data_IF_024779927007
#
_entry.id   IF_024779927007
#
_cell.length_a   1.000
_cell.length_b   1.000
_cell.length_c   1.000
_cell.angle_alpha   90.00
_cell.angle_beta   90.00
_cell.angle_gamma   90.00
#
_symmetry.space_group_name_H-M   'P 1'
#
loop_
_entity.id
_entity.type
_entity.pdbx_description
1 polymer ?
#
# COMPACT_ATOMS: atom_id res chain seq x y z
N UNK A 1 2.95 13.52 22.64
CA UNK A 1 2.58 14.78 21.47
C UNK A 1 3.37 13.81 20.54
N UNK A 2 2.59 13.19 19.62
CA UNK A 2 2.86 12.44 18.19
C UNK A 2 3.48 13.98 17.11
N UNK A 3 4.98 13.54 16.71
CA UNK A 3 4.96 14.26 15.96
C UNK A 3 4.67 14.47 14.72
N UNK A 4 3.63 15.28 14.30
CA UNK A 4 2.90 15.14 13.29
C UNK A 4 3.51 15.38 11.69
N UNK A 5 3.60 14.53 10.61
CA UNK A 5 4.15 15.09 9.22
C UNK A 5 3.34 15.96 8.67
N UNK A 6 3.66 17.23 8.67
CA UNK A 6 3.37 18.64 7.59
C UNK A 6 2.87 17.92 6.20
N UNK A 7 3.76 17.00 5.51
CA UNK A 7 3.57 17.14 4.06
C UNK A 7 2.34 15.94 3.96
N UNK A 8 1.83 15.37 5.10
CA UNK A 8 0.76 13.87 5.57
C UNK A 8 -0.62 15.14 5.26
N UNK A 9 -0.50 16.08 6.48
CA UNK A 9 -1.33 16.68 6.68
C UNK A 9 -1.78 17.69 5.44
N UNK A 10 -0.87 18.46 4.44
CA UNK A 10 -1.27 18.92 3.45
C UNK A 10 -1.80 18.22 2.28
N UNK A 11 -1.55 16.77 2.05
CA UNK A 11 -1.50 15.79 1.45
C UNK A 11 -2.81 15.92 1.38
N UNK A 12 -3.52 15.79 2.21
CA UNK A 12 -4.56 15.09 3.49
C UNK A 12 -5.73 15.86 3.03
N UNK A 13 -5.00 17.34 3.36
CA UNK A 13 -6.17 18.32 3.05
C UNK A 13 -6.39 18.77 1.98
N UNK A 14 -5.37 18.31 0.69
CA UNK A 14 -5.91 18.71 -0.70
C UNK A 14 -6.84 17.84 -1.12
N UNK A 15 -7.07 16.71 -0.42
CA UNK A 15 -8.05 15.95 -0.91
C UNK A 15 -9.35 15.45 -0.60
N UNK A 16 -9.48 16.41 0.66
CA UNK A 16 -10.11 16.47 2.03
C UNK A 16 -11.74 16.08 1.71
N UNK A 17 -12.18 16.60 0.16
CA UNK A 17 -13.94 16.12 -0.27
C UNK A 17 -14.14 14.71 -0.60
N UNK A 18 -12.87 13.94 -0.92
CA UNK A 18 -12.82 12.63 -1.40
C UNK A 18 -12.44 11.49 -0.70
N UNK A 19 -11.89 11.84 0.49
CA UNK A 19 -10.34 11.45 0.99
C UNK A 19 -11.03 10.12 2.03
N UNK A 20 -10.87 8.52 1.75
CA UNK A 20 -11.26 7.62 2.69
C UNK A 20 -10.80 7.53 3.80
N UNK A 21 -11.12 6.78 4.80
CA UNK A 21 -10.60 6.16 6.31
C UNK A 21 -8.99 5.46 5.34
N UNK A 22 -9.53 4.21 5.18
CA UNK A 22 -8.19 4.00 3.78
C UNK A 22 -7.12 4.78 3.28
N UNK A 23 -7.66 5.47 2.29
CA UNK A 23 -6.76 6.59 2.02
C UNK A 23 -5.73 7.12 3.12
N UNK A 24 -6.64 7.73 4.06
CA UNK A 24 -5.94 8.64 4.75
C UNK A 24 -4.67 8.25 5.49
N UNK A 25 -5.33 6.41 6.18
CA UNK A 25 -4.33 6.16 6.97
C UNK A 25 -2.97 5.18 6.02
N UNK A 26 -3.62 5.42 4.19
CA UNK A 26 -2.42 4.70 3.32
C UNK A 26 -1.37 6.04 3.61
N UNK A 27 -1.69 7.31 3.43
CA UNK A 27 -0.68 8.57 3.54
C UNK A 27 -0.21 8.73 4.76
N UNK A 28 -1.08 8.35 5.81
CA UNK A 28 -0.07 7.80 7.37
C UNK A 28 0.58 7.20 7.18
N UNK A 29 0.86 6.16 6.92
CA UNK A 29 1.86 5.02 7.09
C UNK A 29 2.84 4.88 6.46
N UNK A 30 2.29 5.58 4.99
CA UNK A 30 3.67 6.12 4.01
C UNK A 30 4.74 7.12 4.61
N UNK A 31 3.73 7.81 5.02
CA UNK A 31 4.58 9.21 5.22
C UNK A 31 5.12 9.67 6.82
N UNK A 32 4.51 8.75 7.82
CA UNK A 32 5.13 8.75 9.60
C UNK A 32 5.95 8.13 9.39
N UNK A 33 7.48 7.89 9.89
CA UNK A 33 8.40 6.76 10.42
C UNK A 33 7.98 5.93 11.52
N UNK A 34 8.10 5.23 11.29
CA UNK A 34 7.76 3.90 12.50
C UNK A 34 9.05 3.09 12.85
N UNK A 35 9.09 2.63 14.22
CA UNK A 35 10.14 1.60 14.41
C UNK A 35 9.27 0.25 14.38
N UNK A 36 8.58 -0.20 14.12
CA UNK A 36 7.45 -1.18 13.97
C UNK A 36 6.19 -1.39 12.84
N UNK A 37 5.91 -2.27 12.29
CA UNK A 37 4.53 -3.07 11.37
C UNK A 37 3.58 -1.96 11.72
N UNK A 38 3.11 -0.94 10.62
CA UNK A 38 1.71 -0.25 11.05
C UNK A 38 1.53 0.79 11.65
N UNK A 39 0.84 1.72 11.52
CA UNK A 39 0.63 2.94 12.11
C UNK A 39 0.03 2.58 13.71
N UNK A 40 0.04 3.14 14.79
CA UNK A 40 -0.37 2.70 16.25
C UNK A 40 -1.55 4.11 16.32
N UNK A 41 -3.13 2.76 16.39
CA UNK A 41 -4.37 3.92 16.42
C UNK A 41 -4.24 5.17 17.08
N UNK A 42 -3.54 5.81 18.08
CA UNK A 42 -3.21 7.26 18.48
C UNK A 42 -2.60 8.01 17.87
N UNK A 43 -1.66 7.49 16.82
CA UNK A 43 -1.27 7.98 15.79
C UNK A 43 -1.87 8.68 14.85
N UNK A 44 -2.75 7.77 14.34
CA UNK A 44 -3.90 7.64 13.38
C UNK A 44 -5.01 9.09 14.06
N UNK A 45 -5.26 8.61 15.43
CA UNK A 45 -6.24 9.55 15.83
C UNK A 45 -5.49 11.17 15.65
N UNK A 46 -4.19 11.22 16.13
CA UNK A 46 -3.97 12.65 16.26
C UNK A 46 -3.42 13.10 15.16
N UNK A 47 -3.63 12.35 14.19
CA UNK A 47 -3.50 13.14 12.54
C UNK A 47 -5.08 13.51 12.15
N UNK A 48 -6.15 12.81 12.32
CA UNK A 48 -7.61 12.77 12.04
C UNK A 48 -7.86 14.41 12.87
N UNK A 49 -7.96 14.43 13.97
CA UNK A 49 -7.78 14.97 14.94
C UNK A 49 -6.94 16.60 14.00
N UNK A 50 -5.93 16.76 13.79
CA UNK A 50 -5.42 17.61 13.55
C UNK A 50 -5.88 18.56 12.10
N UNK A 51 -6.12 16.97 11.16
CA UNK A 51 -6.67 17.32 10.09
C UNK A 51 -8.28 18.35 9.80
N UNK A 52 -8.78 17.94 10.96
CA UNK A 52 -9.93 18.45 11.38
C UNK A 52 -9.91 19.62 12.06
N UNK A 53 -9.10 19.73 12.79
CA UNK A 53 -8.97 21.19 12.96
C UNK A 53 -8.41 22.31 11.76
N UNK A 54 -7.76 21.96 10.68
CA UNK A 54 -7.23 22.56 10.02
C UNK A 54 -7.83 23.03 8.73
N UNK A 55 -8.87 21.69 8.36
CA UNK A 55 -9.82 21.47 7.39
C UNK A 55 -11.04 21.21 7.80
N UNK A 56 -11.82 22.16 7.91
CA UNK A 56 -13.02 22.25 8.74
C UNK A 56 -14.50 21.23 8.03
N UNK A 57 -14.29 20.65 6.47
CA UNK A 57 -15.06 20.04 5.95
C UNK A 57 -14.90 18.11 6.15
N UNK A 58 -13.63 18.14 6.70
CA UNK A 58 -13.10 16.91 7.45
C UNK A 58 -14.41 16.20 8.49
N UNK A 59 -14.98 15.25 8.02
CA UNK A 59 -15.55 14.52 9.49
C UNK A 59 -14.63 13.69 10.16
N UNK A 60 -14.26 14.62 11.22
CA UNK A 60 -13.50 13.40 11.96
C UNK A 60 -13.88 12.39 13.14
N UNK A 61 -14.90 12.79 13.09
CA UNK A 61 -15.81 10.81 13.46
C UNK A 61 -16.04 9.62 12.73
N UNK A 62 -16.55 10.78 11.25
CA UNK A 62 -16.73 9.76 10.33
C UNK A 62 -15.25 9.15 9.69
N UNK A 63 -14.06 9.51 9.96
CA UNK A 63 -12.94 8.77 9.27
C UNK A 63 -12.42 7.50 10.39
N UNK A 64 -12.78 8.10 11.57
CA UNK A 64 -12.40 6.85 12.47
C UNK A 64 -13.70 5.72 12.36
N UNK A 65 -15.29 5.70 12.47
CA UNK A 65 -15.96 4.71 11.99
C UNK A 65 -15.51 4.31 11.47
N UNK A 66 -15.41 4.50 10.14
CA UNK A 66 -15.16 3.65 8.74
C UNK A 66 -13.35 2.97 8.47
N UNK A 67 -12.49 3.60 9.51
CA UNK A 67 -11.69 2.88 9.94
C UNK A 67 -11.94 1.52 10.65
N UNK A 68 -12.89 2.09 11.31
CA UNK A 68 -12.81 0.43 12.72
C UNK A 68 -13.79 -0.63 11.62
N UNK A 69 -14.84 0.35 10.84
CA UNK A 69 -15.59 -0.60 9.81
C UNK A 69 -14.50 -1.40 8.45
N UNK A 70 -13.38 -1.00 8.25
CA UNK A 70 -12.38 -1.77 6.90
C UNK A 70 -11.78 -2.26 8.07
N UNK A 71 -12.09 -2.19 9.27
CA UNK A 71 -10.65 -3.20 10.50
C UNK A 71 -11.24 -4.88 10.07
N UNK A 72 -10.48 -6.03 9.62
CA UNK A 72 -10.51 -7.19 9.24
C UNK A 72 -10.18 -7.83 10.35
N UNK A 73 -10.30 -9.37 11.08
CA UNK A 73 -9.68 -9.88 11.76
C UNK A 73 -8.56 -10.82 10.37
N UNK A 74 -9.03 -10.93 9.54
CA UNK A 74 -8.39 -11.93 8.19
C UNK A 74 -6.80 -11.61 8.15
N UNK A 75 -6.30 -12.95 8.09
CA UNK A 75 -4.95 -12.95 8.03
C UNK A 75 -4.35 -12.91 6.56
N UNK A 76 -5.21 -12.53 5.26
CA UNK A 76 -4.85 -12.61 3.87
C UNK A 76 -5.25 -11.20 3.22
N UNK A 77 -4.14 -10.44 2.83
CA UNK A 77 -4.71 -9.12 1.89
C UNK A 77 -5.93 -9.25 0.80
N UNK A 78 -6.74 -8.56 1.16
CA UNK A 78 -7.97 -8.51 0.23
C UNK A 78 -8.51 -7.08 -0.01
N UNK A 79 -7.34 -6.09 -0.69
CA UNK A 79 -7.19 -4.77 -1.03
C UNK A 79 -6.91 -3.80 -0.22
N UNK A 80 -6.99 -2.76 -0.70
CA UNK A 80 -6.76 -1.45 -0.31
C UNK A 80 -7.67 -0.68 0.57
N UNK A 81 -9.05 -1.22 0.41
CA UNK A 81 -10.46 -1.09 1.17
C UNK A 81 -10.19 -1.46 2.31
N UNK A 82 -9.29 -2.94 3.25
CA UNK A 82 -9.29 -3.53 4.04
C UNK A 82 -7.76 -3.06 5.06
N UNK A 83 -8.09 -3.10 6.42
CA UNK A 83 -7.31 -2.48 7.27
C UNK A 83 -6.99 -3.77 8.13
N UNK A 84 -5.98 -4.03 8.61
CA UNK A 84 -5.29 -5.29 9.09
C UNK A 84 -4.80 -4.89 10.88
N UNK A 85 -5.22 -5.27 11.87
CA UNK A 85 -4.34 -5.33 12.98
C UNK A 85 -3.13 -5.92 13.25
N UNK A 86 -1.79 -5.45 13.32
CA UNK A 86 -0.60 -5.81 13.50
C UNK A 86 0.22 -6.02 14.35
N UNK A 87 -0.51 -5.58 15.56
CA UNK A 87 -0.14 -5.12 16.52
C UNK A 87 -1.53 -5.12 17.47
N UNK A 88 -1.00 -4.94 19.28
CA UNK A 88 -2.37 -4.65 19.61
C UNK A 88 -2.86 -3.45 20.08
N UNK A 89 -1.79 -2.26 19.56
CA UNK A 89 -2.27 -1.17 19.10
C UNK A 89 -2.23 -0.49 17.86
N UNK A 90 -1.79 -1.42 16.63
CA UNK A 90 -1.72 -0.58 15.18
C UNK A 90 -1.98 -1.93 14.70
N UNK A 91 -2.31 -0.93 13.34
CA UNK A 91 -3.49 -1.12 12.01
C UNK A 91 -2.40 -1.04 10.76
N UNK A 92 -2.48 -1.43 10.03
CA UNK A 92 -1.97 -1.38 8.42
C UNK A 92 -3.18 -1.44 7.30
N UNK A 93 -2.80 -0.98 6.22
CA UNK A 93 -3.39 -1.95 5.00
C UNK A 93 -2.97 -3.31 4.57
N UNK A 94 -1.69 -3.57 5.36
CA UNK A 94 -1.44 -5.02 4.54
C UNK A 94 -1.11 -6.02 6.23
N UNK A 95 -1.32 -6.95 6.11
CA UNK A 95 -2.04 -8.17 7.34
C UNK A 95 -0.50 -8.36 7.86
N UNK A 96 -0.70 -8.79 8.87
CA UNK A 96 0.88 -8.72 9.75
C UNK A 96 1.71 -10.19 9.13
N UNK A 97 1.51 -11.25 8.44
CA UNK A 97 1.91 -12.14 7.53
C UNK A 97 3.11 -11.53 6.68
N UNK A 98 2.53 -9.88 6.01
CA UNK A 98 3.18 -9.54 5.05
C UNK A 98 4.59 -8.89 5.59
N UNK A 99 4.20 -8.01 6.81
CA UNK A 99 5.58 -7.21 7.75
C UNK A 99 6.07 -8.29 8.25
N UNK A 100 6.50 -9.52 8.50
CA UNK A 100 6.60 -10.70 8.82
C UNK A 100 7.90 -11.19 7.70
N UNK A 101 6.96 -11.60 6.34
CA UNK A 101 8.20 -12.16 5.12
C UNK A 101 8.71 -10.85 4.74
N UNK A 102 8.43 -9.65 4.91
CA UNK A 102 8.60 -9.10 3.78
C UNK A 102 9.45 -7.27 4.67
N UNK A 103 9.36 -7.42 5.54
CA UNK A 103 10.28 -6.97 6.78
C UNK A 103 11.68 -5.79 6.42
N UNK A 104 12.07 -4.92 5.34
CA UNK A 104 13.29 -4.96 5.22
C UNK A 104 13.66 -5.49 3.93
N UNK A 105 12.78 -6.45 3.22
CA UNK A 105 12.72 -6.41 1.84
C UNK A 105 12.60 -5.19 0.70
N UNK A 106 13.68 -5.02 -0.45
CA UNK A 106 13.58 -4.28 -0.97
C UNK A 106 13.54 -4.80 -2.76
N UNK A 107 13.93 -6.32 -2.95
CA UNK A 107 13.71 -6.92 -4.59
C UNK A 107 11.81 -6.97 -5.01
N UNK A 108 11.56 -5.72 -5.75
CA UNK A 108 9.86 -5.82 -6.72
C UNK A 108 9.70 -7.34 -6.38
N UNK A 109 10.37 -7.97 -7.07
CA UNK A 109 10.35 -9.88 -7.31
C UNK A 109 9.91 -10.46 -6.28
N UNK A 110 10.05 -10.44 -4.93
CA UNK A 110 9.08 -10.97 -3.71
C UNK A 110 7.71 -10.34 -3.41
N UNK A 111 7.26 -9.06 -3.42
CA UNK A 111 6.17 -8.53 -3.50
C UNK A 111 5.39 -8.89 -4.70
N UNK A 112 5.65 -8.70 -6.25
CA UNK A 112 4.93 -9.24 -7.13
C UNK A 112 4.38 -10.97 -6.87
N UNK A 113 5.27 -11.62 -6.50
CA UNK A 113 4.98 -13.40 -5.73
C UNK A 113 4.10 -13.26 -4.82
N UNK A 114 4.02 -12.25 -4.06
CA UNK A 114 2.93 -12.48 -2.92
C UNK A 114 2.08 -11.62 -3.27
N UNK A 115 2.32 -10.82 -4.42
CA UNK A 115 0.64 -10.44 -4.33
C UNK A 115 -0.32 -11.47 -5.67
N UNK A 116 0.39 -12.44 -6.44
CA UNK A 116 -0.24 -13.50 -7.43
C UNK A 116 -0.46 -14.82 -6.33
N UNK A 117 -0.01 -14.71 -5.26
CA UNK A 117 -0.35 -15.51 -3.90
C UNK A 117 -2.28 -15.18 -3.67
N UNK A 118 -2.50 -14.13 -3.63
CA UNK A 118 -4.05 -13.51 -3.44
C UNK A 118 -4.78 -13.62 -4.58
N UNK A 119 -4.84 -13.31 -5.98
CA UNK A 119 -5.28 -13.38 -6.76
C UNK A 119 -6.27 -12.28 -7.02
N UNK A 120 -5.83 -11.28 -6.35
CA UNK A 120 -6.15 -9.93 -5.75
C UNK A 120 -5.94 -9.27 -7.43
N UNK A 121 -5.02 -9.61 -8.57
CA UNK A 121 -4.69 -8.94 -9.61
C UNK A 121 -4.55 -9.70 -10.40
N UNK A 122 -5.55 -10.34 -11.14
CA UNK A 122 -5.86 -10.85 -12.31
C UNK A 122 -4.72 -10.54 -13.89
N UNK A 123 -4.46 -9.29 -13.96
CA UNK A 123 -4.25 -8.27 -15.14
C UNK A 123 -2.59 -7.70 -14.87
N UNK A 124 -1.88 -8.87 -13.73
CA UNK A 124 -1.07 -7.79 -12.90
C UNK A 124 -1.19 -6.93 -11.87
N UNK A 125 -0.09 -6.15 -11.10
CA UNK A 125 -0.49 -5.47 -10.17
C UNK A 125 -0.41 -4.21 -10.37
N UNK A 126 -0.80 -3.07 -10.23
CA UNK A 126 -0.53 -1.57 -10.33
C UNK A 126 0.63 -1.30 -9.64
N UNK A 127 1.93 -0.40 -10.27
CA UNK A 127 2.54 -0.13 -10.35
C UNK A 127 2.83 0.97 -8.84
N UNK A 128 2.17 1.59 -8.70
CA UNK A 128 1.60 2.56 -7.73
C UNK A 128 1.42 1.69 -5.94
N UNK A 129 0.47 0.53 -6.52
CA UNK A 129 0.34 -0.29 -5.08
C UNK A 129 1.64 -1.41 -4.92
N UNK A 130 2.47 -1.78 -5.93
CA UNK A 130 3.68 -2.53 -5.52
C UNK A 130 4.45 -1.49 -4.38
N UNK A 131 4.78 -0.34 -5.28
CA UNK A 131 5.04 1.14 -4.47
C UNK A 131 5.14 1.13 -3.14
N UNK A 132 3.71 1.25 -3.25
CA UNK A 132 3.08 1.75 -1.86
C UNK A 132 3.25 0.78 -0.81
N UNK A 133 3.22 -0.52 -1.19
CA UNK A 133 3.47 -1.89 -0.74
C UNK A 133 5.41 -2.10 -0.52
N UNK A 134 6.10 -1.72 -0.96
CA UNK A 134 7.30 -1.38 -0.73
C UNK A 134 7.72 -0.82 0.33
N UNK A 135 7.47 0.39 0.16
CA UNK A 135 7.64 1.92 0.80
C UNK A 135 7.14 1.49 2.57
N UNK A 136 5.83 0.90 2.56
CA UNK A 136 5.63 0.26 4.39
C UNK A 136 5.65 -0.53 4.64
N UNK A 137 5.91 -1.68 3.98
CA UNK A 137 6.20 -3.23 4.62
C UNK A 137 7.56 -3.15 4.83
N UNK A 138 8.56 -2.70 2.89
CA UNK A 138 9.57 -2.88 3.28
C UNK A 138 10.63 -1.93 4.06
N UNK A 139 9.90 -0.80 3.81
CA UNK A 139 10.50 0.55 4.33
C UNK A 139 11.41 1.19 3.83
N UNK A 140 11.55 0.70 2.48
CA UNK A 140 12.46 1.21 1.80
C UNK A 140 11.67 2.59 1.23
N UNK A 141 12.58 3.53 0.55
CA UNK A 141 12.07 5.00 0.18
C UNK A 141 11.29 4.69 -1.09
N UNK A 142 10.81 5.91 -1.63
CA UNK A 142 9.94 5.47 -2.60
C UNK A 142 10.69 5.57 -4.25
N UNK A 143 11.99 6.61 -3.74
CA UNK A 143 12.82 6.68 -5.19
C UNK A 143 13.49 5.19 -5.35
N UNK A 144 14.32 4.64 -4.10
CA UNK A 144 15.00 3.69 -4.17
C UNK A 144 13.63 2.26 -4.87
N UNK A 145 12.46 2.25 -4.21
CA UNK A 145 11.86 1.27 -4.66
C UNK A 145 11.28 1.00 -5.97
N UNK A 146 11.53 2.66 -6.72
CA UNK A 146 10.95 2.74 -7.91
C UNK A 146 12.42 2.27 -9.05
N UNK A 147 13.49 2.49 -8.58
CA UNK A 147 14.56 2.37 -9.11
C UNK A 147 15.00 0.83 -9.04
N UNK A 148 14.41 0.50 -8.37
CA UNK A 148 14.61 -1.16 -7.85
C UNK A 148 13.33 -2.12 -8.88
N UNK A 149 12.61 -1.52 -9.05
CA UNK A 149 11.46 -1.98 -10.40
C UNK A 149 11.56 -1.60 -11.64
N UNK A 150 12.64 -0.34 -11.75
CA UNK A 150 12.73 0.07 -13.04
C UNK A 150 14.14 -0.82 -13.64
N UNK A 151 15.23 -1.09 -13.05
CA UNK A 151 16.36 -2.03 -13.08
C UNK A 151 15.70 -3.29 -13.64
N UNK A 152 14.70 -3.91 -12.97
CA UNK A 152 14.27 -5.10 -13.47
C UNK A 152 13.42 -5.28 -14.86
N UNK A 153 12.72 -4.08 -15.04
CA UNK A 153 12.49 -3.65 -16.73
C UNK A 153 13.43 -4.22 -17.12
N UNK A 154 14.21 -2.98 -17.12
CA UNK A 154 15.91 -3.00 -18.06
C UNK A 154 16.35 -4.50 -18.28
N UNK A 155 16.66 -5.07 -17.35
CA UNK A 155 17.03 -6.31 -17.64
C UNK A 155 15.84 -7.54 -17.86
N UNK A 156 14.26 -7.06 -18.29
CA UNK A 156 13.17 -7.67 -18.90
C UNK A 156 12.64 -8.73 -18.11
N UNK A 157 12.80 -9.25 -16.66
CA UNK A 157 12.35 -10.06 -15.43
C UNK A 157 11.21 -9.41 -14.90
N UNK A 158 10.76 -8.21 -15.37
CA UNK A 158 9.54 -7.62 -15.37
C UNK A 158 8.91 -7.09 -16.02
N UNK A 159 7.67 -7.25 -16.27
CA UNK A 159 6.75 -6.62 -17.58
C UNK A 159 6.08 -6.10 -17.52
N UNK A 160 5.69 -4.65 -17.88
CA UNK A 160 4.33 -3.58 -17.85
C UNK A 160 4.04 -4.11 -19.08
N UNK A 161 2.59 -3.77 -18.82
CA UNK A 161 1.09 -3.77 -20.34
C UNK A 161 1.26 -2.93 -21.17
N UNK A 162 1.25 -3.28 -22.30
CA UNK A 162 1.20 -2.62 -23.50
C UNK A 162 0.67 -1.14 -23.14
N UNK A 163 -0.32 -0.80 -22.98
CA UNK A 163 -0.86 0.36 -22.11
C UNK A 163 0.43 1.08 -21.70
N UNK A 164 1.15 2.25 -22.38
CA UNK A 164 1.83 3.41 -21.73
C UNK A 164 1.41 4.17 -20.86
N UNK A 165 0.46 3.71 -20.00
CA UNK A 165 -0.10 4.65 -18.53
C UNK A 165 1.03 4.58 -17.55
N UNK A 166 1.20 5.97 -17.12
CA UNK A 166 2.31 6.02 -15.96
C UNK A 166 1.95 5.17 -14.69
N UNK A 167 0.58 4.44 -14.29
CA UNK A 167 0.39 3.69 -13.63
C UNK A 167 -0.21 2.51 -14.35
N UNK A 168 0.89 1.76 -14.97
CA UNK A 168 0.69 0.53 -15.64
C UNK A 168 0.94 -0.65 -15.10
N UNK A 169 -0.10 -2.27 -15.08
CA UNK A 169 -0.19 -3.21 -14.45
C UNK A 169 1.97 -3.72 -15.01
N UNK A 170 2.07 -4.19 -13.62
CA UNK A 170 3.18 -5.06 -13.76
C UNK A 170 3.14 -6.23 -13.06
N UNK A 171 3.96 -7.22 -13.97
CA UNK A 171 3.57 -8.98 -13.29
C UNK A 171 5.22 -9.15 -13.88
N UNK A 172 5.62 -10.52 -13.57
CA UNK A 172 6.88 -11.19 -13.68
C UNK A 172 6.96 -11.47 -15.19
N UNK A 173 7.82 -11.83 -15.65
CA UNK A 173 8.28 -12.02 -16.96
C UNK A 173 8.07 -13.45 -16.98
N UNK A 174 8.03 -14.36 -15.96
CA UNK A 174 7.61 -15.79 -16.10
C UNK A 174 6.21 -16.70 -16.42
N UNK A 175 5.60 -15.58 -15.52
CA UNK A 175 4.07 -15.29 -15.23
C UNK A 175 3.36 -15.37 -16.69
N UNK A 176 4.42 -14.66 -17.72
CA UNK A 176 3.28 -14.52 -18.92
C UNK A 176 3.70 -15.30 -19.94
N UNK A 177 4.61 -15.71 -19.44
CA UNK A 177 5.04 -16.98 -20.36
C UNK A 177 4.33 -18.45 -20.21
N UNK A 178 4.09 -18.51 -18.96
CA UNK A 178 3.08 -19.52 -18.33
C UNK A 178 1.47 -19.12 -19.42
N UNK A 179 1.07 -18.20 -19.34
CA UNK A 179 0.14 -17.48 -19.86
C UNK A 179 -0.11 -18.00 -21.47
N UNK A 180 0.94 -17.67 -21.94
CA UNK A 180 1.18 -17.57 -23.69
C UNK A 180 1.15 -19.08 -24.08
N UNK A 181 1.83 -20.06 -22.99
CA UNK A 181 2.23 -21.61 -23.60
C UNK A 181 1.03 -22.03 -23.24
N UNK A 182 -0.19 -21.88 -22.17
CA UNK A 182 -1.42 -22.21 -22.22
C UNK A 182 -2.74 -21.74 -23.49
N UNK A 183 -1.90 -21.18 -24.42
CA UNK A 183 -2.76 -21.14 -25.67
C UNK A 183 -2.75 -21.38 -26.61
N UNK A 184 -1.40 -22.58 -26.89
CA UNK A 184 -1.53 -23.11 -27.76
C UNK A 184 -2.35 -24.54 -27.72
N UNK A 185 -3.23 -25.54 -26.74
CA UNK A 185 -3.80 -26.56 -26.63
C UNK A 185 -5.59 -25.57 -27.11
N UNK A 186 -5.84 -25.64 -28.31
CA UNK A 186 -6.93 -25.84 -28.93
C UNK A 186 -7.40 -26.21 -30.36
#
# INVERSE_FOLDING_TARGET
MTDLRRAVLDEAGSRSKYLTATEFLALVERGHPTDRPGVARETYDAYVTQLSEETPTVDAEGLRTNLDDATTDGDEWAGDETVYPVDDDRISLYPASWHDRLGGESDPRTYLRLFSETNAFEQGVPESTLLDAMVTVGGTDRETAKGNLEALREDGEVVEDADQHPDANVYLAEEREDLAEGKDVQ
#
